data_IF_977281324222
#
_entry.id   IF_977281324222
#
_cell.length_a   1.000
_cell.length_b   1.000
_cell.length_c   1.000
_cell.angle_alpha   90.00
_cell.angle_beta   90.00
_cell.angle_gamma   90.00
#
_symmetry.space_group_name_H-M   'P 1'
#
loop_
_entity.id
_entity.type
_entity.pdbx_description
1 polymer ?
#
# COMPACT_ATOMS: atom_id res chain seq x y z
N UNK A 1 -6.86 -20.84 19.10
CA UNK A 1 -7.07 -19.52 18.54
C UNK A 1 -7.25 -18.71 19.64
N UNK A 2 -8.31 -18.49 20.32
CA UNK A 2 -8.71 -17.69 21.44
C UNK A 2 -7.69 -17.68 22.30
N UNK A 3 -7.44 -18.70 22.89
CA UNK A 3 -6.28 -18.35 23.80
C UNK A 3 -5.38 -17.93 23.59
N UNK A 4 -4.35 -18.39 22.35
CA UNK A 4 -3.27 -17.71 22.02
C UNK A 4 -3.14 -16.24 21.42
N UNK A 5 -4.71 -15.83 20.35
CA UNK A 5 -4.65 -14.54 20.47
C UNK A 5 -4.73 -13.92 21.78
N UNK A 6 -5.67 -14.26 22.64
CA UNK A 6 -5.69 -13.48 24.29
C UNK A 6 -4.72 -13.31 24.89
N UNK A 7 -3.25 -14.27 24.80
CA UNK A 7 -2.19 -14.27 25.48
C UNK A 7 -1.48 -13.34 25.04
N UNK A 8 -1.39 -12.91 23.59
CA UNK A 8 -0.48 -11.83 22.94
C UNK A 8 -1.20 -10.89 22.89
N UNK A 9 -2.65 -10.88 23.13
CA UNK A 9 -2.93 -9.06 23.50
C UNK A 9 -2.91 -8.74 24.65
N UNK A 10 -2.57 -9.63 25.76
CA UNK A 10 -2.49 -9.38 27.57
C UNK A 10 -0.89 -8.77 27.54
N UNK A 11 -0.70 -9.66 26.66
CA UNK A 11 1.14 -9.43 26.51
C UNK A 11 1.38 -7.89 26.26
N UNK A 12 1.07 -7.78 24.99
CA UNK A 12 1.17 -6.35 24.26
C UNK A 12 0.25 -5.31 25.22
N UNK A 13 -1.00 -5.52 26.08
CA UNK A 13 -1.33 -4.51 27.07
C UNK A 13 -0.40 -4.52 28.29
N UNK A 14 0.45 -5.31 28.66
CA UNK A 14 1.11 -5.54 29.78
C UNK A 14 2.43 -4.83 29.62
N UNK A 15 2.64 -4.86 28.26
CA UNK A 15 3.85 -3.74 28.11
C UNK A 15 3.80 -2.60 27.24
N UNK A 16 2.16 -1.79 27.49
CA UNK A 16 1.74 -0.75 27.54
C UNK A 16 2.32 -0.49 25.46
N UNK A 17 2.01 -1.84 24.76
CA UNK A 17 2.22 -1.44 23.31
C UNK A 17 1.22 -0.93 22.39
N UNK A 18 -0.13 -0.88 23.04
CA UNK A 18 -1.11 -0.15 22.33
C UNK A 18 -1.16 1.68 21.93
N UNK A 19 -1.27 1.80 20.67
CA UNK A 19 -1.62 3.37 20.98
C UNK A 19 -2.26 4.50 21.38
N UNK A 20 -3.84 3.31 21.89
CA UNK A 20 -4.48 3.74 23.52
C UNK A 20 -3.56 3.60 24.73
N UNK A 21 -2.47 3.03 24.77
CA UNK A 21 -2.05 3.26 26.13
C UNK A 21 -0.23 4.08 25.89
N UNK A 22 -0.48 4.82 24.68
CA UNK A 22 1.25 5.49 24.25
C UNK A 22 2.34 4.66 23.51
N UNK A 23 1.52 3.47 23.12
CA UNK A 23 2.59 2.15 22.60
C UNK A 23 2.28 2.58 21.11
N UNK A 24 3.29 1.66 20.30
CA UNK A 24 3.07 1.79 18.59
C UNK A 24 2.13 1.14 18.09
N UNK A 25 1.59 0.46 18.34
CA UNK A 25 0.63 -0.68 17.72
C UNK A 25 -0.75 0.17 17.67
N UNK A 26 -0.78 0.73 16.37
CA UNK A 26 -2.23 1.09 15.57
C UNK A 26 -3.16 0.65 15.36
N UNK A 27 -3.13 -0.76 14.93
CA UNK A 27 -3.90 -1.56 13.82
C UNK A 27 -3.79 -3.48 14.38
N UNK A 28 -4.61 -4.06 14.54
CA UNK A 28 -4.53 -5.62 14.75
C UNK A 28 -5.33 -5.93 13.97
N UNK A 29 -4.58 -7.37 13.54
CA UNK A 29 -5.25 -8.29 12.54
C UNK A 29 -5.38 -9.68 12.57
N UNK A 30 -7.19 -9.92 12.60
CA UNK A 30 -7.48 -11.50 13.27
C UNK A 30 -7.81 -12.17 12.18
N UNK A 31 -7.34 -13.20 11.71
CA UNK A 31 -6.95 -14.31 10.58
C UNK A 31 -6.41 -13.82 9.59
N UNK A 32 -6.19 -14.75 8.40
CA UNK A 32 -5.44 -13.76 7.01
C UNK A 32 -6.38 -14.77 6.17
N UNK A 33 -6.47 -13.75 5.07
CA UNK A 33 -6.94 -13.74 3.90
C UNK A 33 -8.26 -15.12 4.05
N UNK A 34 -8.71 -15.78 4.93
CA UNK A 34 -9.60 -16.54 4.81
C UNK A 34 -10.97 -16.81 4.43
N UNK A 35 -11.62 -15.92 3.53
CA UNK A 35 -12.21 -15.69 2.47
C UNK A 35 -12.08 -16.42 1.22
N UNK A 36 -10.80 -16.82 0.90
CA UNK A 36 -9.62 -17.71 0.26
C UNK A 36 -10.56 -19.35 0.49
N UNK A 37 -11.15 -19.71 1.53
CA UNK A 37 -10.98 -20.84 2.03
C UNK A 37 -12.69 -20.93 2.74
N UNK A 38 -12.97 -19.61 2.92
CA UNK A 38 -14.37 -19.72 4.17
C UNK A 38 -15.69 -20.74 2.84
N UNK A 39 -15.56 -20.72 1.84
CA UNK A 39 -16.76 -21.19 1.06
C UNK A 39 -16.69 -22.73 1.26
N UNK A 40 -15.15 -23.22 1.45
CA UNK A 40 -15.27 -24.81 2.08
C UNK A 40 -15.82 -25.09 2.95
N UNK A 41 -16.15 -24.66 3.92
CA UNK A 41 -16.80 -24.99 5.10
C UNK A 41 -18.36 -24.86 4.97
N UNK A 42 -18.95 -24.20 4.19
CA UNK A 42 -20.24 -23.96 3.71
C UNK A 42 -20.73 -22.73 4.96
N UNK A 43 -21.94 -23.02 5.17
CA UNK A 43 -22.45 -22.47 6.42
C UNK A 43 -21.69 -21.87 7.87
N UNK A 44 -20.50 -23.12 8.37
CA UNK A 44 -19.72 -22.94 9.07
C UNK A 44 -18.96 -21.89 8.83
N UNK A 45 -18.38 -21.49 7.63
CA UNK A 45 -17.67 -20.61 7.13
C UNK A 45 -17.71 -18.91 7.59
N UNK A 46 -19.14 -18.47 7.36
CA UNK A 46 -19.42 -17.04 7.76
C UNK A 46 -19.51 -16.83 9.57
N UNK A 47 -20.13 -17.75 10.33
CA UNK A 47 -20.41 -18.46 11.14
C UNK A 47 -19.01 -18.16 12.08
N UNK A 48 -17.79 -18.87 11.58
CA UNK A 48 -16.27 -18.84 12.09
C UNK A 48 -15.99 -17.25 11.72
N UNK A 49 -15.93 -16.19 10.86
CA UNK A 49 -15.72 -15.17 10.77
C UNK A 49 -16.48 -14.06 11.66
N UNK A 50 -17.33 -14.49 11.46
CA UNK A 50 -18.43 -13.42 13.04
C UNK A 50 -17.46 -13.85 14.26
N UNK A 51 -17.53 -15.32 14.60
CA UNK A 51 -17.07 -15.69 15.87
C UNK A 51 -15.90 -15.20 16.27
N UNK A 52 -14.99 -14.78 14.81
CA UNK A 52 -13.61 -14.63 14.74
C UNK A 52 -13.35 -12.85 15.16
N UNK A 53 -14.13 -12.17 14.09
CA UNK A 53 -14.25 -10.82 14.59
C UNK A 53 -14.47 -10.75 15.88
N UNK A 54 -15.88 -10.59 16.66
CA UNK A 54 -16.11 -10.71 17.48
C UNK A 54 -15.31 -10.69 18.82
N UNK A 55 -14.40 -12.18 19.23
CA UNK A 55 -13.70 -12.31 19.35
C UNK A 55 -12.50 -11.26 19.38
N UNK A 56 -12.02 -10.54 18.65
CA UNK A 56 -10.99 -9.98 18.59
C UNK A 56 -11.10 -8.44 19.22
N UNK A 57 -12.63 -8.14 19.10
CA UNK A 57 -13.25 -6.78 19.13
C UNK A 57 -13.15 -6.91 20.77
N UNK A 58 -13.66 -7.89 21.14
CA UNK A 58 -14.05 -8.25 22.57
C UNK A 58 -12.62 -8.25 23.46
N UNK A 59 -11.40 -8.36 22.94
CA UNK A 59 -9.96 -8.36 23.84
C UNK A 59 -9.76 -6.73 24.09
N UNK A 60 -10.36 -5.73 23.94
CA UNK A 60 -10.96 -4.07 23.91
C UNK A 60 -9.27 -3.51 23.72
N UNK A 61 -8.23 -3.84 22.55
CA UNK A 61 -7.39 -3.43 22.65
C UNK A 61 -6.95 -1.73 22.57
N UNK A 62 -7.96 -1.07 22.12
CA UNK A 62 -8.17 0.29 22.15
C UNK A 62 -7.93 0.93 20.31
N UNK A 63 -7.62 0.00 19.86
CA UNK A 63 -7.09 0.20 18.41
C UNK A 63 -8.17 -0.48 17.30
N UNK A 64 -8.27 -0.02 16.35
CA UNK A 64 -9.02 -0.79 15.46
C UNK A 64 -8.32 -2.43 14.60
N UNK A 65 -9.36 -3.02 14.66
CA UNK A 65 -9.17 -4.47 14.10
C UNK A 65 -9.25 -4.48 12.75
N UNK A 66 -8.62 -5.49 11.88
CA UNK A 66 -8.96 -5.55 10.59
C UNK A 66 -8.69 -7.29 10.05
N UNK A 67 -9.42 -7.60 9.04
CA UNK A 67 -8.88 -8.52 8.00
C UNK A 67 -8.97 -8.57 6.62
N UNK A 68 -7.97 -9.04 6.33
CA UNK A 68 -7.43 -9.24 4.88
C UNK A 68 -8.01 -9.64 3.98
N UNK A 69 -8.20 -9.16 2.89
CA UNK A 69 -9.46 -10.34 1.66
C UNK A 69 -10.48 -11.12 2.74
N UNK A 70 -11.20 -10.00 3.26
CA UNK A 70 -12.25 -10.87 3.89
C UNK A 70 -13.47 -9.50 3.81
N UNK A 71 -14.32 -9.72 2.30
CA UNK A 71 -15.29 -8.76 2.33
C UNK A 71 -16.33 -8.66 3.15
N UNK A 72 -17.15 -9.57 3.77
CA UNK A 72 -18.00 -9.59 4.49
C UNK A 72 -17.85 -9.26 5.95
N UNK A 73 -16.05 -8.51 6.15
CA UNK A 73 -15.85 -8.63 7.66
C UNK A 73 -16.61 -8.04 8.61
N UNK A 74 -17.45 -8.21 9.59
CA UNK A 74 -18.87 -7.66 10.30
C UNK A 74 -17.89 -6.52 11.01
N UNK A 75 -18.99 -5.06 11.53
CA UNK A 75 -18.46 -4.13 12.05
C UNK A 75 -17.97 -4.30 13.47
N UNK A 76 -17.21 -3.54 14.19
CA UNK A 76 -16.85 -2.25 13.70
C UNK A 76 -15.33 -2.91 12.73
N UNK A 77 -14.63 -4.42 12.41
CA UNK A 77 -13.65 -5.07 11.91
C UNK A 77 -13.33 -4.15 10.43
N UNK A 78 -12.48 -3.89 9.42
CA UNK A 78 -11.79 -3.15 8.62
C UNK A 78 -11.69 -4.40 7.92
N UNK A 79 -12.38 -4.47 6.44
CA UNK A 79 -12.11 -4.99 5.22
C UNK A 79 -10.74 -4.81 4.69
N UNK A 80 -9.85 -5.29 4.19
CA UNK A 80 -8.07 -4.99 3.74
C UNK A 80 -7.71 -5.56 2.39
N UNK A 81 -7.14 -4.94 1.71
CA UNK A 81 -6.60 -5.37 0.33
C UNK A 81 -5.37 -6.26 0.51
N UNK A 82 -5.13 -7.60 0.12
CA UNK A 82 -3.52 -7.65 -0.48
C UNK A 82 -3.82 -8.18 -1.89
N UNK A 83 -2.54 -7.99 -2.56
CA UNK A 83 -2.02 -8.27 -3.62
C UNK A 83 -0.84 -7.03 -4.44
N UNK A 84 -0.85 -7.79 -5.62
CA UNK A 84 0.22 -6.40 -6.36
C UNK A 84 -0.66 -5.68 -6.73
N UNK A 85 -1.54 -5.17 -7.16
CA UNK A 85 -2.49 -4.12 -7.86
C UNK A 85 -3.79 -3.64 -7.16
N UNK A 86 -3.59 -3.51 -5.60
CA UNK A 86 -5.06 -3.18 -4.91
C UNK A 86 -5.18 -1.57 -5.38
N UNK A 87 -4.62 -1.18 -6.12
CA UNK A 87 -4.78 0.41 -7.03
C UNK A 87 -6.04 0.62 -7.81
N UNK A 88 -5.83 -0.75 -8.55
CA UNK A 88 -6.82 -1.23 -9.27
C UNK A 88 -8.20 -2.18 -9.07
N UNK A 89 -7.66 -3.22 -8.36
CA UNK A 89 -8.42 -4.79 -8.35
C UNK A 89 -9.33 -4.23 -6.80
N UNK A 90 -8.63 -3.38 -5.69
CA UNK A 90 -9.84 -3.14 -4.48
C UNK A 90 -10.81 -2.54 -4.83
N UNK A 91 -11.97 -3.14 -4.77
CA UNK A 91 -13.46 -2.37 -4.65
C UNK A 91 -13.66 -1.72 -3.65
N UNK A 92 -12.77 -1.18 -2.97
CA UNK A 92 -13.18 -0.52 -1.43
C UNK A 92 -13.71 -1.05 -0.34
N UNK A 93 -13.97 -0.35 1.11
CA UNK A 93 -14.08 -1.06 1.96
C UNK A 93 -15.65 -1.34 1.95
N UNK A 94 -16.05 -2.01 2.91
CA UNK A 94 -17.57 -3.08 3.16
C UNK A 94 -18.61 -1.87 3.48
N UNK A 95 -18.05 -0.90 3.84
CA UNK A 95 -18.59 -0.03 4.61
C UNK A 95 -18.34 1.75 4.01
N UNK A 96 -18.85 2.92 4.27
CA UNK A 96 -18.41 4.10 3.54
C UNK A 96 -17.93 5.03 4.81
N UNK A 97 -18.15 4.35 6.12
CA UNK A 97 -17.35 5.02 7.26
C UNK A 97 -16.11 4.15 7.63
N UNK A 98 -15.51 2.87 6.95
CA UNK A 98 -14.20 2.13 6.77
C UNK A 98 -13.21 3.13 6.14
N UNK A 99 -11.94 3.52 6.14
CA UNK A 99 -10.74 3.79 5.08
C UNK A 99 -10.08 2.37 4.04
N UNK A 100 -9.97 3.00 3.22
CA UNK A 100 -9.43 2.37 2.19
C UNK A 100 -7.92 1.93 2.58
N UNK A 101 -7.51 0.17 2.84
CA UNK A 101 -7.04 -0.19 3.19
C UNK A 101 -5.86 -1.36 2.65
N UNK A 102 -4.42 -1.16 2.18
CA UNK A 102 -3.79 -1.89 1.19
C UNK A 102 -2.84 -2.56 2.31
N UNK A 103 -3.35 -3.68 2.89
CA UNK A 103 -2.23 -4.59 4.06
C UNK A 103 -1.14 -5.51 3.65
N UNK A 104 -1.20 -6.08 2.44
CA UNK A 104 0.30 -6.68 1.68
C UNK A 104 0.13 -6.24 0.44
N UNK A 105 0.94 -5.13 0.06
CA UNK A 105 1.57 -5.06 -1.46
C UNK A 105 2.57 -5.43 -1.87
N UNK A 106 2.64 -6.48 -2.62
CA UNK A 106 3.45 -7.59 -2.92
C UNK A 106 4.67 -7.03 -3.32
N UNK A 107 5.95 -6.77 -2.63
CA UNK A 107 7.33 -6.34 -3.03
C UNK A 107 7.65 -7.21 -4.09
N UNK A 108 7.57 -8.52 -4.30
CA UNK A 108 8.18 -9.88 -5.05
C UNK A 108 7.29 -10.95 -4.35
N UNK A 109 8.03 -12.13 -5.14
CA UNK A 109 7.34 -12.89 -4.58
C UNK A 109 7.98 -14.09 -3.83
N UNK A 110 7.09 -14.98 -2.57
CA UNK A 110 8.42 -15.75 -2.02
C UNK A 110 8.94 -17.30 -3.14
N UNK A 111 10.40 -17.56 -3.18
CA UNK A 111 10.96 -18.77 -3.86
C UNK A 111 10.81 -19.58 -3.41
N UNK A 112 10.48 -21.07 -4.00
CA UNK A 112 10.92 -22.79 -4.08
C UNK A 112 11.68 -22.79 -4.25
N UNK A 113 12.14 -23.75 -3.64
CA UNK A 113 13.41 -24.58 -4.56
C UNK A 113 13.00 -25.14 -6.15
N UNK A 114 14.33 -24.89 -6.53
CA UNK A 114 14.11 -24.87 -7.91
C UNK A 114 13.86 -24.07 -9.14
N UNK A 115 13.43 -23.12 -8.42
CA UNK A 115 12.54 -21.87 -9.09
C UNK A 115 12.91 -20.74 -9.28
N UNK A 116 12.66 -19.87 -10.40
CA UNK A 116 13.30 -18.40 -10.16
C UNK A 116 13.22 -16.94 -9.24
N UNK A 117 13.75 -15.95 -8.95
CA UNK A 117 13.02 -15.09 -8.30
C UNK A 117 12.19 -13.98 -8.98
N UNK A 118 10.56 -14.06 -8.64
CA UNK A 118 10.23 -12.93 -9.26
C UNK A 118 10.55 -11.90 -8.86
N UNK A 119 10.83 -10.79 -10.22
CA UNK A 119 10.69 -9.25 -10.24
C UNK A 119 10.32 -8.78 -10.27
N UNK A 120 9.65 -8.11 -9.68
CA UNK A 120 8.52 -6.70 -9.39
C UNK A 120 9.72 -5.59 -9.65
N UNK A 121 9.55 -4.46 -10.52
CA UNK A 121 10.04 -3.29 -10.72
C UNK A 121 10.15 -2.01 -9.89
N UNK A 122 10.79 -1.15 -9.60
CA UNK A 122 10.41 -0.41 -8.74
C UNK A 122 9.22 0.63 -9.25
N UNK A 123 8.82 1.01 -10.55
CA UNK A 123 8.43 1.61 -11.27
C UNK A 123 6.64 0.96 -11.09
N UNK A 124 6.66 -0.27 -11.59
CA UNK A 124 5.51 -1.07 -11.05
C UNK A 124 4.54 -1.14 -9.25
N UNK A 125 5.70 -1.15 -8.73
CA UNK A 125 5.18 -0.28 -7.32
C UNK A 125 4.95 0.79 -6.84
N UNK A 126 5.70 2.03 -7.35
CA UNK A 126 5.34 3.35 -7.53
C UNK A 126 4.15 3.32 -7.96
N UNK A 127 3.53 2.96 -9.47
CA UNK A 127 2.66 3.50 -10.15
C UNK A 127 1.40 2.94 -9.18
N UNK A 128 1.47 1.53 -8.52
CA UNK A 128 -0.03 1.37 -8.06
C UNK A 128 -0.19 1.68 -6.77
N UNK A 129 1.11 2.25 -6.30
CA UNK A 129 0.81 3.06 -4.67
C UNK A 129 -0.09 4.17 -5.12
N UNK A 130 1.08 5.07 -6.17
CA UNK A 130 0.29 6.45 -6.42
C UNK A 130 -0.89 6.24 -6.64
N UNK A 131 -1.37 5.46 -7.22
CA UNK A 131 -2.81 5.05 -8.03
C UNK A 131 -3.83 5.02 -6.46
N UNK A 132 -3.16 4.41 -5.39
CA UNK A 132 -3.99 3.34 -4.23
C UNK A 132 -4.44 4.59 -3.80
N UNK A 133 -3.19 5.37 -3.71
CA UNK A 133 -3.00 6.96 -3.00
C UNK A 133 -4.44 8.12 -3.63
N UNK A 134 -3.94 8.09 -5.50
CA UNK A 134 -4.80 8.94 -5.57
C UNK A 134 -6.24 8.30 -5.42
N UNK A 135 -6.67 7.25 -5.28
CA UNK A 135 -8.49 6.56 -5.10
C UNK A 135 -8.63 6.88 -3.77
N UNK A 136 -8.61 7.33 -2.92
CA UNK A 136 -8.79 7.69 -1.20
C UNK A 136 -7.89 6.51 -0.75
N UNK A 137 -7.03 5.94 -1.25
CA UNK A 137 -6.36 4.89 0.03
C UNK A 137 -5.55 5.59 1.36
N UNK A 138 -5.38 5.14 2.06
CA UNK A 138 -4.84 6.04 3.11
C UNK A 138 -4.20 4.76 4.59
N UNK A 139 -3.67 3.64 3.53
CA UNK A 139 -2.81 3.00 4.41
C UNK A 139 -2.38 1.96 3.32
N UNK A 140 -1.17 2.05 3.38
CA UNK A 140 -0.48 0.82 2.82
C UNK A 140 0.75 0.52 3.39
N UNK A 141 1.12 -1.41 3.32
CA UNK A 141 2.01 -1.72 3.89
C UNK A 141 2.48 -2.51 2.89
N UNK A 142 4.00 -2.40 2.58
CA UNK A 142 4.85 -3.57 1.88
C UNK A 142 5.07 -4.75 1.97
N UNK A 143 4.34 -6.08 1.82
CA UNK A 143 5.03 -7.18 2.11
C UNK A 143 5.85 -7.60 0.93
N UNK A 144 7.31 -7.84 1.27
CA UNK A 144 8.21 -7.62 2.30
C UNK A 144 8.92 -6.01 1.80
N UNK A 145 8.82 -5.46 3.12
CA UNK A 145 9.38 -4.29 3.25
C UNK A 145 11.64 -4.66 3.48
N UNK A 146 11.10 -6.00 4.45
CA UNK A 146 12.33 -6.76 4.61
C UNK A 146 11.64 -8.22 4.43
N UNK A 147 12.40 -9.43 4.18
CA UNK A 147 12.21 -10.20 4.33
C UNK A 147 12.42 -11.19 5.35
N UNK A 148 14.31 -10.71 4.81
CA UNK A 148 14.95 -11.90 5.75
C UNK A 148 15.14 -13.08 5.77
N UNK A 149 15.37 -14.01 6.45
CA UNK A 149 16.20 -15.63 6.17
C UNK A 149 15.19 -16.37 7.03
N UNK A 150 14.36 -17.52 6.55
CA UNK A 150 14.29 -18.40 7.05
C UNK A 150 15.08 -19.60 7.63
N UNK A 151 15.06 -19.15 9.12
CA UNK A 151 16.16 -19.83 10.01
C UNK A 151 16.15 -21.10 10.40
N UNK A 152 16.79 -22.21 10.76
CA UNK A 152 16.62 -23.42 11.26
C UNK A 152 15.60 -24.19 10.37
N UNK A 153 14.76 -24.65 11.04
CA UNK A 153 13.94 -25.76 10.56
C UNK A 153 12.79 -25.91 10.45
N UNK A 154 12.34 -24.97 11.22
CA UNK A 154 10.44 -24.98 11.69
C UNK A 154 9.85 -23.39 11.11
N UNK A 155 10.56 -22.79 10.52
CA UNK A 155 10.44 -21.06 9.92
C UNK A 155 9.59 -21.49 8.27
N UNK A 156 9.92 -22.33 7.52
CA UNK A 156 9.27 -22.70 6.28
C UNK A 156 8.56 -23.88 5.90
N UNK A 157 7.87 -24.09 4.99
CA UNK A 157 7.73 -25.44 4.47
C UNK A 157 7.60 -25.17 2.91
N UNK A 158 7.90 -26.07 1.59
CA UNK A 158 8.19 -25.74 0.38
C UNK A 158 8.76 -24.46 0.09
N UNK A 159 9.00 -23.50 1.08
CA UNK A 159 10.20 -22.24 0.53
C UNK A 159 11.59 -22.02 0.81
N UNK A 160 12.06 -21.47 0.13
CA UNK A 160 13.34 -21.69 0.00
C UNK A 160 14.29 -20.93 1.60
N UNK A 161 15.65 -21.18 2.26
CA UNK A 161 16.01 -20.23 3.08
C UNK A 161 16.14 -19.14 3.20
N UNK A 162 16.63 -18.54 1.93
CA UNK A 162 15.90 -16.99 1.59
C UNK A 162 14.68 -16.49 1.79
N UNK A 163 14.16 -15.59 2.27
CA UNK A 163 12.97 -14.79 2.38
C UNK A 163 13.06 -13.59 1.74
N UNK A 164 12.10 -13.20 0.61
CA UNK A 164 11.83 -12.19 -0.49
C UNK A 164 12.93 -11.30 -0.49
N UNK A 165 14.26 -11.85 -0.96
CA UNK A 165 15.36 -10.76 -1.73
C UNK A 165 15.50 -9.92 -2.27
N UNK A 166 14.39 -10.18 -3.24
CA UNK A 166 13.33 -8.91 -4.01
C UNK A 166 12.71 -7.61 -3.53
N UNK A 167 12.81 -8.00 -1.73
CA UNK A 167 12.26 -6.46 -1.05
C UNK A 167 13.01 -5.14 -1.25
N UNK A 168 12.40 -4.38 -0.92
CA UNK A 168 13.55 -2.78 -0.79
C UNK A 168 14.69 -2.98 0.38
N UNK A 169 14.32 -4.20 1.03
CA UNK A 169 15.71 -4.64 2.24
C UNK A 169 15.59 -5.67 1.77
N UNK A 170 16.91 -6.14 1.01
CA UNK A 170 17.36 -7.49 0.91
C UNK A 170 17.53 -8.27 1.93
N UNK A 171 17.86 -9.79 1.59
CA UNK A 171 17.96 -10.67 2.62
C UNK A 171 18.92 -10.25 3.60
N UNK A 172 19.95 -9.75 3.73
CA UNK A 172 21.34 -9.12 4.10
C UNK A 172 20.91 -7.81 5.56
N UNK A 173 19.74 -7.05 4.56
CA UNK A 173 19.21 -5.97 4.92
C UNK A 173 20.13 -4.91 4.69
N UNK A 174 20.74 -4.48 3.15
CA UNK A 174 21.16 -4.07 2.38
C UNK A 174 20.26 -3.42 1.63
N UNK A 175 20.25 -1.96 1.42
CA UNK A 175 19.43 -1.54 0.17
C UNK A 175 19.32 -1.13 -1.14
N UNK A 176 18.36 -2.03 -1.46
CA UNK A 176 18.04 -2.61 -2.73
C UNK A 176 17.33 -1.51 -3.84
N UNK A 177 18.44 -0.78 -4.24
CA UNK A 177 18.63 -0.35 -5.32
C UNK A 177 18.09 -0.24 -7.10
N UNK A 178 17.31 0.41 -7.49
CA UNK A 178 16.51 1.44 -7.46
C UNK A 178 15.35 1.54 -6.39
N UNK A 179 14.55 0.63 -6.05
CA UNK A 179 13.63 -0.14 -5.62
C UNK A 179 13.64 0.90 -4.08
N UNK A 180 14.14 0.90 -2.98
CA UNK A 180 14.13 1.48 -1.92
C UNK A 180 14.36 3.05 -2.10
N UNK A 181 15.15 3.51 -3.15
CA UNK A 181 15.43 4.78 -3.34
C UNK A 181 14.07 5.31 -3.98
N UNK A 182 13.82 4.91 -5.17
CA UNK A 182 12.56 5.49 -5.81
C UNK A 182 10.94 5.31 -4.75
N UNK A 183 11.13 4.24 -4.08
CA UNK A 183 9.61 4.33 -2.99
C UNK A 183 10.00 4.95 -2.07
N UNK A 184 11.08 5.56 -1.16
CA UNK A 184 11.52 6.59 -0.70
C UNK A 184 10.88 7.98 -1.08
N UNK A 185 11.74 8.39 -2.47
CA UNK A 185 11.49 9.72 -2.78
C UNK A 185 9.86 10.02 -3.25
N UNK A 186 9.17 8.46 -3.84
CA UNK A 186 7.37 8.87 -3.58
C UNK A 186 6.74 8.99 -2.14
N UNK A 187 7.32 8.54 -1.25
CA UNK A 187 7.05 8.57 0.08
C UNK A 187 7.09 10.36 0.60
N UNK A 188 8.03 10.77 0.22
CA UNK A 188 8.91 12.00 0.51
C UNK A 188 7.77 13.32 -0.06
N UNK A 189 7.22 12.93 -1.31
CA UNK A 189 6.24 13.70 -2.06
C UNK A 189 5.05 13.73 -1.32
N UNK A 190 4.56 12.34 -1.41
CA UNK A 190 3.34 12.19 -0.56
C UNK A 190 3.22 12.50 0.97
N UNK A 191 3.81 12.34 1.48
CA UNK A 191 4.54 13.28 2.79
C UNK A 191 3.95 14.65 3.09
N UNK A 192 4.87 15.38 1.57
CA UNK A 192 4.48 16.84 1.67
C UNK A 192 3.37 17.34 0.73
N UNK A 193 2.30 16.04 0.34
CA UNK A 193 0.95 16.63 0.25
C UNK A 193 0.01 16.25 1.43
N UNK A 194 0.44 16.08 2.48
CA UNK A 194 -0.75 15.38 3.68
C UNK A 194 -1.75 15.95 3.62
N UNK A 195 -1.50 17.74 3.83
CA UNK A 195 -3.29 18.31 4.11
C UNK A 195 -4.05 18.14 3.03
N UNK A 196 -3.86 18.44 1.69
CA UNK A 196 -4.67 17.99 0.70
C UNK A 196 -5.26 16.46 0.38
N UNK A 197 -4.43 15.92 1.35
CA UNK A 197 -5.20 14.50 0.86
C UNK A 197 -5.63 13.83 2.10
N UNK A 198 -5.55 14.56 3.10
CA UNK A 198 -6.60 13.85 4.36
C UNK A 198 -7.83 14.95 5.04
N UNK A 199 -7.65 16.64 4.54
CA UNK A 199 -9.18 17.46 4.50
C UNK A 199 -9.42 17.97 3.17
N UNK A 200 -8.28 17.59 1.85
CA UNK A 200 -9.02 18.04 0.59
C UNK A 200 -10.70 17.11 -0.17
N UNK A 201 -11.34 17.91 -0.67
CA UNK A 201 -12.18 17.20 -1.37
C UNK A 201 -11.52 16.75 -2.82
N UNK A 202 -11.48 15.40 -3.08
CA UNK A 202 -10.97 14.59 -3.95
C UNK A 202 -12.40 14.70 -5.35
N UNK A 203 -11.75 15.02 -6.43
CA UNK A 203 -12.38 15.12 -7.80
C UNK A 203 -11.25 14.18 -8.80
N UNK A 204 -12.18 13.82 -9.70
CA UNK A 204 -11.13 13.17 -10.66
C UNK A 204 -12.21 13.87 -12.16
N UNK A 205 -11.29 13.28 -13.23
CA UNK A 205 -11.95 13.50 -14.93
C UNK A 205 -11.04 13.09 -15.81
N UNK A 206 -11.86 12.68 -17.13
CA UNK A 206 -10.45 12.66 -17.92
C UNK A 206 -9.84 13.35 -18.54
N UNK A 207 -8.65 13.26 -18.96
CA UNK A 207 -7.58 14.45 -19.47
C UNK A 207 -7.24 13.76 -20.98
N UNK A 208 -7.34 12.53 -21.51
CA UNK A 208 -7.48 12.00 -22.46
C UNK A 208 -7.93 10.29 -22.44
N UNK A 209 -7.98 10.00 -23.96
CA UNK A 209 -8.39 8.73 -23.98
C UNK A 209 -8.19 7.48 -23.12
N UNK A 210 -6.92 7.56 -22.85
CA UNK A 210 -5.70 6.71 -21.46
C UNK A 210 -5.68 7.10 -20.59
N UNK A 211 -5.98 8.86 -20.26
CA UNK A 211 -5.15 9.36 -19.35
C UNK A 211 -6.44 9.73 -18.09
N UNK A 212 -6.13 10.33 -16.67
CA UNK A 212 -7.30 10.43 -15.72
C UNK A 212 -6.29 11.30 -15.04
N UNK A 213 -7.32 12.50 -14.26
CA UNK A 213 -6.51 13.31 -13.13
C UNK A 213 -7.21 12.79 -12.31
N UNK A 214 -6.95 13.01 -10.93
CA UNK A 214 -7.23 13.06 -9.80
C UNK A 214 -6.92 13.74 -8.85
N UNK A 215 -7.75 14.73 -8.36
CA UNK A 215 -7.71 16.06 -7.68
C UNK A 215 -7.47 16.12 -6.34
N UNK A 216 -7.06 16.36 -5.32
CA UNK A 216 -7.85 17.06 -3.96
C UNK A 216 -7.75 18.24 -4.06
N UNK A 217 -8.61 18.97 -3.31
CA UNK A 217 -8.43 20.39 -3.09
C UNK A 217 -9.02 21.05 -1.68
N UNK A 218 -7.93 21.76 -1.28
CA UNK A 218 -8.70 22.28 0.06
C UNK A 218 -8.76 23.78 -0.07
N UNK A 219 -10.10 24.16 0.33
CA UNK A 219 -10.88 25.65 0.27
C UNK A 219 -9.63 26.39 0.65
N UNK A 220 -8.78 26.42 0.89
CA UNK A 220 -7.77 27.43 1.87
C UNK A 220 -6.77 27.53 0.01
N UNK A 221 -6.70 26.37 -0.61
CA UNK A 221 -5.80 26.66 -1.53
C UNK A 221 -4.55 25.89 -2.13
N UNK A 222 -4.52 25.07 -0.90
CA UNK A 222 -3.59 23.68 -0.56
C UNK A 222 -4.09 22.59 -1.97
N UNK A 223 -3.57 22.24 -2.93
CA UNK A 223 -3.72 21.15 -4.03
C UNK A 223 -3.00 20.07 -4.55
N UNK A 224 -3.29 18.84 -4.30
CA UNK A 224 -2.67 18.11 -4.98
C UNK A 224 -2.99 17.15 -6.17
N UNK A 225 -2.43 16.96 -7.33
CA UNK A 225 -3.13 16.47 -8.62
C UNK A 225 -2.41 14.72 -8.82
N UNK A 226 -2.53 14.01 -9.15
CA UNK A 226 -2.48 12.67 -10.01
C UNK A 226 -2.72 12.69 -11.07
N UNK A 227 -1.79 12.70 -11.97
CA UNK A 227 -2.22 12.64 -13.54
C UNK A 227 -2.04 11.39 -13.77
N UNK A 228 -2.55 10.57 -14.33
CA UNK A 228 -2.53 8.78 -14.80
C UNK A 228 -2.34 9.12 -16.05
N UNK A 229 -1.26 7.97 -17.13
CA UNK A 229 -1.21 7.80 -17.90
C UNK A 229 -1.50 5.94 -17.93
N UNK A 230 -2.34 5.27 -18.59
CA UNK A 230 -2.90 4.13 -17.83
C UNK A 230 -2.12 3.46 -19.57
N UNK A 231 -1.54 3.97 -20.58
CA UNK A 231 -1.27 3.70 -21.84
C UNK A 231 -0.34 2.85 -21.62
N UNK A 232 0.08 1.51 -21.71
CA UNK A 232 1.46 0.47 -21.41
C UNK A 232 2.68 0.63 -22.12
N UNK A 233 2.14 1.46 -23.09
CA UNK A 233 3.19 1.41 -24.23
C UNK A 233 3.86 3.08 -24.87
N UNK A 234 2.63 4.09 -24.68
CA UNK A 234 3.32 5.13 -25.27
C UNK A 234 3.20 6.44 -23.99
N UNK A 235 4.12 7.10 -24.34
CA UNK A 235 4.01 8.11 -23.92
C UNK A 235 2.54 9.22 -24.14
N UNK A 236 2.30 10.07 -23.10
CA UNK A 236 0.91 11.06 -23.48
C UNK A 236 1.31 12.33 -22.97
N UNK A 237 0.99 13.53 -23.89
CA UNK A 237 1.05 14.88 -23.76
C UNK A 237 -0.05 15.16 -23.22
N UNK A 238 -0.72 15.64 -21.97
CA UNK A 238 -2.10 15.88 -21.32
C UNK A 238 -2.09 17.70 -21.13
N UNK A 239 -3.09 17.85 -21.38
CA UNK A 239 -3.18 19.51 -20.64
C UNK A 239 -4.04 19.43 -19.30
N UNK A 240 -3.26 20.07 -18.43
CA UNK A 240 -4.27 20.57 -17.17
C UNK A 240 -3.61 21.66 -16.47
N UNK A 241 -4.31 22.12 -16.04
CA UNK A 241 -4.44 23.72 -15.10
C UNK A 241 -4.15 24.94 -15.90
N UNK A 242 -4.21 24.67 -17.29
CA UNK A 242 -3.10 25.45 -18.76
C UNK A 242 -1.77 25.20 -18.96
N UNK A 243 -1.61 24.17 -18.10
CA UNK A 243 -0.15 23.86 -18.82
C UNK A 243 -0.40 22.18 -19.40
N UNK A 244 1.01 22.07 -20.10
CA UNK A 244 1.22 20.84 -20.70
C UNK A 244 2.41 20.32 -20.15
N UNK A 245 2.08 18.64 -19.68
CA UNK A 245 2.56 17.47 -19.30
C UNK A 245 2.96 16.31 -19.95
N UNK A 246 4.23 15.88 -20.19
CA UNK A 246 3.85 14.38 -20.88
C UNK A 246 4.30 13.65 -19.64
N UNK A 247 3.69 12.69 -19.73
CA UNK A 247 3.49 11.37 -19.31
C UNK A 247 3.84 10.12 -19.66
N UNK A 248 5.18 9.45 -19.03
CA UNK A 248 5.62 8.34 -19.67
C UNK A 248 4.55 6.66 -19.45
N UNK A 249 4.96 6.12 -20.18
CA UNK A 249 3.97 4.82 -20.70
C UNK A 249 3.13 4.17 -18.71
N UNK A 250 2.56 3.65 -18.82
CA UNK A 250 1.98 3.02 -17.49
C UNK A 250 2.61 4.37 -16.08
N UNK A 251 2.24 5.09 -16.32
CA UNK A 251 2.99 6.17 -15.27
C UNK A 251 2.13 7.21 -14.44
N UNK A 252 2.28 7.90 -13.40
CA UNK A 252 1.82 8.94 -12.56
C UNK A 252 2.63 9.81 -12.41
N UNK A 253 2.41 11.31 -12.68
CA UNK A 253 3.02 12.08 -12.12
C UNK A 253 2.30 13.02 -11.07
N UNK A 254 2.95 13.28 -10.37
CA UNK A 254 2.70 13.71 -8.89
C UNK A 254 2.75 15.17 -8.56
N UNK A 255 1.46 16.15 -8.67
CA UNK A 255 1.68 17.70 -8.77
C UNK A 255 1.44 18.30 -7.47
N UNK A 256 2.49 18.49 -6.24
CA UNK A 256 2.01 18.66 -4.64
C UNK A 256 1.17 20.28 -4.60
N UNK A 257 1.39 20.72 -5.70
CA UNK A 257 0.45 22.40 -5.42
C UNK A 257 -0.61 22.30 -6.78
N UNK A 258 -0.51 21.56 -7.75
CA UNK A 258 -1.03 21.04 -9.28
C UNK A 258 -0.58 21.93 -10.37
N UNK A 259 0.72 22.28 -9.77
CA UNK A 259 1.21 23.17 -10.75
C UNK A 259 2.42 22.48 -11.55
N UNK A 260 3.34 21.84 -10.07
CA UNK A 260 4.93 20.89 -10.74
C UNK A 260 4.74 20.02 -10.66
N UNK A 261 5.41 19.22 -11.62
CA UNK A 261 5.10 17.51 -11.42
C UNK A 261 6.55 17.53 -10.73
N UNK A 262 6.39 16.83 -9.68
CA UNK A 262 8.32 16.44 -8.99
C UNK A 262 8.86 15.28 -9.27
N UNK A 263 7.50 14.74 -9.33
CA UNK A 263 7.27 13.08 -9.36
C UNK A 263 6.74 12.25 -10.28
N UNK A 264 7.54 11.46 -11.36
CA UNK A 264 6.99 10.35 -11.88
C UNK A 264 6.93 8.87 -11.55
N UNK A 265 6.35 7.69 -11.30
CA UNK A 265 6.56 6.85 -10.85
C UNK A 265 7.21 5.91 -11.87
N UNK A 266 7.50 6.38 -13.44
CA UNK A 266 8.65 5.48 -14.39
C UNK A 266 9.74 6.58 -14.59
N UNK A 267 9.97 7.32 -13.70
CA UNK A 267 10.97 8.18 -14.09
C UNK A 267 11.97 7.81 -13.06
N UNK A 268 12.87 6.72 -12.97
CA UNK A 268 13.60 6.47 -11.70
C UNK A 268 15.24 7.23 -11.97
N UNK A 269 15.51 7.05 -11.13
CA UNK A 269 16.90 7.99 -10.92
C UNK A 269 17.50 6.85 -10.00
N UNK A 270 18.59 6.64 -11.40
CA UNK A 270 20.03 5.36 -10.81
C UNK A 270 21.05 6.64 -10.02
N UNK A 271 21.43 6.24 -9.36
CA UNK A 271 22.72 6.95 -8.10
C UNK A 271 22.18 7.75 -6.97
N UNK A 272 23.60 8.11 -6.38
CA UNK A 272 23.21 8.74 -4.74
C UNK A 272 22.52 10.42 -4.97
N UNK A 273 22.10 10.56 -6.08
CA UNK A 273 21.75 12.30 -6.37
C UNK A 273 20.39 12.24 -6.50
N UNK A 274 19.12 12.91 -5.98
CA UNK A 274 17.78 13.05 -5.68
C UNK A 274 17.30 13.65 -7.19
N UNK A 275 16.36 12.77 -7.66
CA UNK A 275 15.59 13.25 -8.78
C UNK A 275 15.32 14.68 -8.87
N UNK A 276 14.72 15.41 -8.05
CA UNK A 276 14.89 17.17 -7.78
C UNK A 276 15.93 17.86 -8.01
N UNK A 277 16.84 17.14 -7.89
CA UNK A 277 18.07 18.45 -8.02
C UNK A 277 18.62 18.26 -9.60
N UNK A 278 18.15 17.07 -10.49
CA UNK A 278 18.43 17.22 -11.80
C UNK A 278 17.26 18.05 -12.87
N UNK A 279 16.58 18.45 -12.37
CA UNK A 279 15.60 19.54 -12.39
C UNK A 279 15.71 21.35 -12.35
N UNK A 280 16.34 21.17 -11.64
CA UNK A 280 16.93 22.65 -10.97
C UNK A 280 17.88 22.96 -12.04
N UNK A 281 18.84 22.06 -12.74
CA UNK A 281 19.97 22.60 -13.71
C UNK A 281 19.60 22.46 -15.44
N UNK A 282 18.37 22.16 -15.28
CA UNK A 282 17.72 22.24 -16.99
C UNK A 282 16.56 23.65 -17.17
N UNK A 283 16.42 24.32 -16.28
CA UNK A 283 15.52 25.73 -16.35
C UNK A 283 16.62 26.68 -16.55
#
# INVERSE_FOLDING_TARGET
MQNFTRKIVNLMKSEGLYASQGGPIILSQIENEYQNVEAAFHEKGPIYVKWAAKMGVELETGVPWVMCKQIDAPDPVINTCNGMRCGETFGGPNSPNKPSMWTENWTSFYQVYGGEPYIRSAEDIAFHVALFIAKKGSYINYYMYHGGTNFGRTASAYVITSYYDQAPLDEYGLLRQPKWGHLKELHIVIKNCFTPLLQGVQSNFSIGPLQQAYVYEEGMGACVAFLVNNDSTKNATVQFQNNSFELLPKSIGILPDCQNMVFNTAKVCYGFIPCYELETKNN
#
